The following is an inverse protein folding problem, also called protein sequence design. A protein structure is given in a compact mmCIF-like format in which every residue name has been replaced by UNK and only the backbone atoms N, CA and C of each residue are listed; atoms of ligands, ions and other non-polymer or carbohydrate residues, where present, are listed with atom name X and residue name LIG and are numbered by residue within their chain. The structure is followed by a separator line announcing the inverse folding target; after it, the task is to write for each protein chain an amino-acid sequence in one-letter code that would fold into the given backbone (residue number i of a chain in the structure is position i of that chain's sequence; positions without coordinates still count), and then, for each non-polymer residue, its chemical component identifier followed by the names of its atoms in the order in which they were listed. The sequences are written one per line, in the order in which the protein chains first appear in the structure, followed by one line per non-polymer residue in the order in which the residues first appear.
data_IF_600609728309
#
_entry.id   IF_600609728309
#
_cell.length_a   1.000
_cell.length_b   1.000
_cell.length_c   1.000
_cell.angle_alpha   90.00
_cell.angle_beta   90.00
_cell.angle_gamma   90.00
#
_symmetry.space_group_name_H-M   'P 1'
#
loop_
_entity.id
_entity.type
_entity.pdbx_description
1 polymer ?
#
# COMPACT_ATOMS: atom_id res chain seq x y z
N UNK A 1 3.98 1.32 -22.01
CA UNK A 1 2.49 0.48 -21.21
C UNK A 1 2.76 -0.47 -20.23
N UNK A 2 4.14 -0.55 -19.81
CA UNK A 2 4.21 -1.61 -18.52
C UNK A 2 4.06 -1.40 -17.66
N UNK A 3 4.67 -0.01 -17.24
CA UNK A 3 4.94 1.02 -15.50
C UNK A 3 3.22 1.09 -15.04
N UNK A 4 2.48 1.28 -15.67
CA UNK A 4 0.83 2.03 -15.23
C UNK A 4 0.37 0.71 -14.72
N UNK A 5 0.41 -0.64 -15.48
CA UNK A 5 -0.31 -1.87 -14.96
C UNK A 5 0.10 -2.24 -13.86
N UNK A 6 1.47 -2.32 -13.68
CA UNK A 6 2.68 -2.11 -12.61
C UNK A 6 1.97 -1.25 -11.34
N UNK A 7 1.67 0.34 -11.38
CA UNK A 7 1.20 0.95 -10.95
C UNK A 7 -0.50 0.77 -10.24
N UNK A 8 -1.51 0.24 -11.09
CA UNK A 8 -2.63 -0.22 -10.74
C UNK A 8 -2.46 -1.27 -10.19
N UNK A 9 -1.65 -2.29 -10.17
CA UNK A 9 -1.57 -3.42 -9.26
C UNK A 9 -1.12 -2.88 -7.91
N UNK A 10 -0.40 -1.67 -7.86
CA UNK A 10 0.32 -1.44 -6.20
C UNK A 10 -0.49 -0.75 -5.43
N UNK A 11 -1.61 0.32 -6.54
CA UNK A 11 -2.71 0.63 -5.83
C UNK A 11 -3.52 0.07 -5.55
N UNK A 12 -4.03 -1.27 -6.53
CA UNK A 12 -4.92 -2.17 -5.50
C UNK A 12 -4.29 -2.70 -4.49
N UNK A 13 -3.19 -3.32 -3.92
CA UNK A 13 -2.68 -3.72 -2.74
C UNK A 13 -2.69 -2.25 -2.03
N UNK A 14 -2.55 -1.46 -2.40
CA UNK A 14 -2.55 -0.31 -1.48
C UNK A 14 -3.82 -0.03 -0.64
N UNK A 15 -4.91 0.13 -1.74
CA UNK A 15 -6.46 -0.08 -1.33
C UNK A 15 -6.70 -1.53 -0.17
N UNK A 16 -6.46 -2.39 -0.68
CA UNK A 16 -6.55 -3.52 0.06
C UNK A 16 -5.61 -3.40 1.72
N UNK A 17 -4.69 -3.12 1.56
CA UNK A 17 -3.74 -2.94 2.94
C UNK A 17 -4.43 -2.12 4.17
N UNK A 18 -5.26 -0.46 3.38
CA UNK A 18 -5.97 0.66 3.96
C UNK A 18 -7.17 -0.03 4.46
N UNK A 19 -8.05 -0.89 3.61
CA UNK A 19 -9.60 -1.62 4.43
C UNK A 19 -8.98 -2.60 5.52
N UNK A 20 -7.92 -3.22 5.23
CA UNK A 20 -7.44 -3.98 6.45
C UNK A 20 -6.87 -3.05 7.30
N UNK A 21 -6.44 -2.47 7.70
CA UNK A 21 -6.28 -1.49 9.03
C UNK A 21 -7.09 -1.04 9.06
N UNK A 22 -8.28 -0.47 8.67
CA UNK A 22 -9.42 0.22 8.95
C UNK A 22 -10.79 -0.84 9.35
N UNK A 23 -10.31 -1.51 8.56
CA UNK A 23 -11.29 -2.85 9.91
C UNK A 23 -10.55 -3.50 10.92
N UNK A 24 -9.33 -3.70 11.17
CA UNK A 24 -8.61 -4.41 12.38
C UNK A 24 -8.76 -3.12 13.45
N UNK A 25 -8.53 -1.58 12.80
CA UNK A 25 -8.60 -0.45 13.53
C UNK A 25 -10.16 -0.67 14.41
N UNK A 26 -10.73 -0.79 13.58
CA UNK A 26 -12.16 -0.71 14.13
C UNK A 26 -12.86 -1.87 15.28
N UNK A 27 -11.92 -3.23 15.04
CA UNK A 27 -12.27 -4.29 15.96
C UNK A 27 -12.63 -3.79 17.33
N UNK A 28 -13.37 -4.42 18.25
CA UNK A 28 -13.45 -3.88 19.76
C UNK A 28 -12.23 -4.63 20.04
N UNK A 29 -11.19 -5.10 19.83
CA UNK A 29 -9.40 -6.30 20.53
C UNK A 29 -9.09 -5.50 18.85
N UNK A 30 -8.34 -4.54 18.64
CA UNK A 30 -7.37 -4.25 17.42
C UNK A 30 -6.05 -4.89 18.08
N UNK A 31 -5.57 -5.60 16.82
CA UNK A 31 -4.20 -6.12 17.34
C UNK A 31 -3.05 -4.44 17.22
N UNK A 32 -2.74 -4.13 17.82
CA UNK A 32 -1.90 -3.23 17.47
C UNK A 32 -0.39 -3.64 16.81
N UNK A 33 -0.29 -4.52 16.80
CA UNK A 33 0.97 -5.68 15.70
C UNK A 33 0.57 -5.44 14.72
N UNK A 34 -0.34 -6.37 14.26
CA UNK A 34 -0.78 -6.01 13.15
C UNK A 34 -1.07 -5.27 11.97
N UNK A 35 -2.14 -4.05 13.12
CA UNK A 35 -2.10 -2.88 12.40
C UNK A 35 -0.87 -1.76 11.89
N UNK A 36 0.32 -1.81 12.74
CA UNK A 36 1.62 -1.44 12.80
C UNK A 36 2.33 -1.76 11.57
N UNK A 37 2.12 -3.22 11.52
CA UNK A 37 2.60 -4.19 10.44
C UNK A 37 1.98 -3.90 8.58
N UNK A 38 0.60 -4.09 8.96
CA UNK A 38 -0.21 -3.18 7.38
C UNK A 38 0.10 -1.65 7.37
N UNK A 39 0.38 -0.92 8.37
CA UNK A 39 0.86 0.39 8.15
C UNK A 39 2.00 0.86 7.47
N UNK A 40 3.30 -0.20 8.22
CA UNK A 40 4.82 -0.22 7.04
C UNK A 40 4.25 -0.91 5.42
N UNK A 41 3.61 -1.79 5.70
CA UNK A 41 3.16 -2.18 4.08
C UNK A 41 2.79 -1.32 3.49
N UNK A 42 1.68 -0.85 3.91
CA UNK A 42 1.19 0.26 3.10
C UNK A 42 2.24 1.49 2.93
N UNK A 43 3.14 1.97 3.98
CA UNK A 43 4.47 2.56 3.09
C UNK A 43 5.32 2.28 2.61
N UNK A 44 5.63 0.71 2.33
CA UNK A 44 6.43 0.49 1.31
C UNK A 44 5.78 0.29 -0.27
N UNK A 45 4.47 0.28 -0.28
CA UNK A 45 3.66 0.01 -1.41
C UNK A 45 3.95 0.97 -1.88
N UNK A 46 4.01 2.43 -0.85
CA UNK A 46 3.93 3.98 -1.27
C UNK A 46 5.01 4.20 -2.00
N UNK A 47 5.84 4.15 -1.40
CA UNK A 47 7.25 4.26 -1.84
C UNK A 47 7.64 3.67 -3.14
N UNK A 48 7.36 2.05 -3.31
CA UNK A 48 7.53 1.41 -4.38
C UNK A 48 6.74 2.46 -5.92
N UNK A 49 5.74 2.68 -5.37
CA UNK A 49 4.89 3.63 -6.27
C UNK A 49 5.36 5.00 -6.36
N UNK A 50 6.30 5.61 -5.47
CA UNK A 50 6.80 6.93 -5.71
C UNK A 50 8.29 6.73 -6.19
N UNK A 51 9.14 5.40 -6.38
CA UNK A 51 9.86 5.04 -7.10
C UNK A 51 9.78 4.71 -8.13
N UNK A 52 8.48 4.02 -8.73
CA UNK A 52 8.38 3.83 -10.02
C UNK A 52 7.50 4.64 -10.83
N UNK A 53 7.01 5.95 -10.24
CA UNK A 53 6.44 6.93 -10.88
C UNK A 53 7.74 7.62 -11.14
N UNK A 54 8.46 7.88 -10.24
CA UNK A 54 9.99 8.45 -9.97
C UNK A 54 10.58 7.92 -12.02
N UNK A 55 11.03 6.77 -11.68
CA UNK A 55 11.89 6.06 -12.41
C UNK A 55 10.80 5.99 -14.19
N UNK A 56 10.11 5.97 -14.09
CA UNK A 56 8.84 6.07 -15.47
C UNK A 56 8.74 7.71 -16.15
N UNK A 57 8.95 8.33 -15.15
CA UNK A 57 9.30 9.78 -15.85
C UNK A 57 10.43 10.18 -15.97
N UNK A 58 11.45 9.51 -16.30
CA UNK A 58 13.45 9.37 -16.41
C UNK A 58 13.63 8.61 -17.49
N UNK A 59 12.75 8.03 -18.31
CA UNK A 59 12.81 7.68 -19.69
C UNK A 59 12.06 7.93 -20.89
#
# INVERSE_FOLDING_TARGET
MHTEARLSSLQEKHMRLDRAILDEEKRSWPDDSAVKRLKLEKLHVKEEIDRLTRSGTMN
#
